data_IF_704137058060
#
_entry.id   IF_704137058060
#
_cell.length_a   1.000
_cell.length_b   1.000
_cell.length_c   1.000
_cell.angle_alpha   90.00
_cell.angle_beta   90.00
_cell.angle_gamma   90.00
#
_symmetry.space_group_name_H-M   'P 1'
#
loop_
_entity.id
_entity.type
_entity.pdbx_description
1 polymer ?
#
# COMPACT_ATOMS: atom_id res chain seq x y z
N UNK A 1 6.31 -0.17 -16.15
CA UNK A 1 6.77 -1.69 -15.18
C UNK A 1 5.63 -2.27 -14.18
N UNK A 2 4.27 -1.22 -13.89
CA UNK A 2 3.27 -1.91 -13.35
C UNK A 2 2.41 -3.51 -14.09
N UNK A 3 3.15 -4.06 -15.04
CA UNK A 3 2.78 -5.65 -15.04
C UNK A 3 2.89 -6.50 -14.53
N UNK A 4 4.40 -6.64 -13.64
CA UNK A 4 4.63 -7.69 -12.93
C UNK A 4 4.11 -8.15 -11.79
N UNK A 5 3.26 -7.53 -11.07
CA UNK A 5 2.10 -8.11 -9.83
C UNK A 5 1.11 -8.25 -10.51
N UNK A 6 0.73 -7.98 -11.67
CA UNK A 6 -0.81 -8.16 -12.61
C UNK A 6 -0.88 -9.88 -13.23
N UNK A 7 0.51 -10.12 -13.18
CA UNK A 7 0.95 -11.30 -13.76
C UNK A 7 1.39 -12.37 -12.75
N UNK A 8 2.14 -12.23 -12.17
CA UNK A 8 3.44 -13.13 -11.25
C UNK A 8 2.73 -13.63 -9.82
N UNK A 9 1.97 -12.24 -9.31
CA UNK A 9 1.41 -12.67 -7.90
C UNK A 9 0.08 -12.19 -7.40
N UNK A 10 -0.73 -12.96 -7.86
CA UNK A 10 -1.71 -13.02 -7.86
C UNK A 10 -2.97 -14.10 -6.91
N UNK A 11 -4.08 -13.22 -6.31
CA UNK A 11 -4.85 -14.09 -5.50
C UNK A 11 -4.23 -15.24 -4.30
N UNK A 12 -4.06 -16.20 -4.19
CA UNK A 12 -3.43 -17.06 -3.56
C UNK A 12 -1.79 -16.93 -3.22
N UNK A 13 -1.03 -16.41 -5.05
CA UNK A 13 0.45 -16.74 -4.41
C UNK A 13 0.67 -15.00 -3.84
N UNK A 14 -0.07 -13.54 -4.05
CA UNK A 14 -0.10 -12.67 -2.89
C UNK A 14 -0.08 -13.10 -1.06
N UNK A 15 -1.14 -14.04 -0.82
CA UNK A 15 -1.08 -14.38 0.25
C UNK A 15 0.23 -14.83 0.84
N UNK A 16 0.39 -16.23 0.24
CA UNK A 16 1.72 -17.01 0.53
C UNK A 16 2.97 -15.75 0.22
N UNK A 17 2.86 -14.81 -0.35
CA UNK A 17 4.36 -14.07 0.20
C UNK A 17 4.20 -13.37 1.55
N UNK A 18 3.05 -13.19 2.20
CA UNK A 18 3.05 -13.10 3.54
C UNK A 18 3.20 -14.23 4.66
N UNK A 19 2.47 -15.00 4.35
CA UNK A 19 2.87 -16.39 4.96
C UNK A 19 4.53 -17.02 5.12
N UNK A 20 5.19 -16.30 4.22
CA UNK A 20 6.84 -16.23 4.22
C UNK A 20 7.43 -15.48 5.08
N UNK A 21 6.60 -14.35 5.62
CA UNK A 21 7.37 -12.93 6.67
C UNK A 21 7.81 -13.88 7.95
N UNK A 22 9.63 -13.34 7.86
CA UNK A 22 10.03 -13.72 9.17
C UNK A 22 9.19 -12.88 10.56
N UNK A 23 9.67 -13.24 11.65
CA UNK A 23 9.33 -12.77 12.69
C UNK A 23 9.41 -10.89 12.88
N UNK A 24 10.49 -10.49 12.04
CA UNK A 24 10.59 -9.29 11.68
C UNK A 24 9.50 -8.21 10.90
N UNK A 25 9.61 -8.95 9.82
CA UNK A 25 8.92 -8.82 8.74
C UNK A 25 7.19 -8.51 9.23
N UNK A 26 6.67 -9.73 9.82
CA UNK A 26 5.82 -9.63 10.71
C UNK A 26 5.48 -8.65 11.77
N UNK A 27 6.21 -8.18 12.42
CA UNK A 27 6.43 -6.80 12.98
C UNK A 27 6.17 -5.76 12.12
N UNK A 28 6.94 -5.60 11.85
CA UNK A 28 6.53 -4.85 10.63
C UNK A 28 4.90 -4.39 9.88
N UNK A 29 4.98 -5.47 9.20
CA UNK A 29 3.70 -5.44 8.72
C UNK A 29 2.32 -5.34 9.75
N UNK A 30 2.50 -5.84 11.05
CA UNK A 30 1.85 -5.26 12.01
C UNK A 30 1.31 -3.77 12.25
N UNK A 31 2.82 -3.56 12.87
CA UNK A 31 3.02 -1.96 13.30
C UNK A 31 2.46 -0.62 12.09
N UNK A 32 2.03 -1.41 10.69
CA UNK A 32 1.55 -0.52 9.98
C UNK A 32 0.51 -0.71 9.79
N UNK A 33 -0.30 -1.19 9.95
CA UNK A 33 -1.84 -1.75 10.24
C UNK A 33 -1.67 -1.08 11.08
N UNK A 34 -1.42 -1.53 12.10
CA UNK A 34 -1.89 -0.45 13.46
C UNK A 34 -1.54 1.17 13.55
N UNK A 35 -0.69 1.77 12.52
CA UNK A 35 -1.12 2.69 12.62
C UNK A 35 -1.97 3.00 11.80
N UNK A 36 -2.11 2.53 10.72
CA UNK A 36 -3.34 3.32 9.47
C UNK A 36 -4.54 2.75 10.54
N UNK A 37 -5.10 2.28 11.61
CA UNK A 37 -6.14 1.51 12.52
C UNK A 37 -6.08 2.93 13.35
N UNK A 38 -5.17 2.84 13.71
CA UNK A 38 -5.20 4.55 14.82
C UNK A 38 -5.66 5.88 14.20
N UNK A 39 -5.54 5.91 13.06
CA UNK A 39 -5.49 7.08 12.27
C UNK A 39 -6.41 7.62 11.30
N UNK A 40 -7.17 6.07 11.17
CA UNK A 40 -8.97 6.17 10.47
C UNK A 40 -9.78 6.06 11.41
N UNK A 41 -9.88 5.54 12.79
CA UNK A 41 -10.40 5.10 13.98
C UNK A 41 -11.72 6.31 14.03
N UNK A 42 -12.64 5.46 14.04
CA UNK A 42 -14.15 6.54 13.97
C UNK A 42 -14.21 7.28 12.42
N UNK A 43 -13.61 6.99 11.48
CA UNK A 43 -14.18 7.96 9.76
C UNK A 43 -15.49 6.85 9.25
N UNK A 44 -15.79 7.75 8.69
CA UNK A 44 -16.98 6.72 8.31
C UNK A 44 -16.95 6.44 6.87
N UNK A 45 -15.90 6.23 6.35
CA UNK A 45 -15.75 6.13 5.03
C UNK A 45 -14.31 5.75 4.53
N UNK A 46 -13.61 4.89 4.64
CA UNK A 46 -12.22 5.11 4.20
C UNK A 46 -11.49 4.10 2.85
N UNK A 47 -11.04 4.25 1.96
CA UNK A 47 -10.90 4.05 1.03
C UNK A 47 -8.87 3.59 0.86
N UNK A 48 -9.20 2.18 0.77
CA UNK A 48 -7.63 1.19 0.53
C UNK A 48 -7.05 1.65 -0.89
N UNK A 49 -6.08 1.95 -1.60
CA UNK A 49 -5.51 1.82 -2.71
C UNK A 49 -4.71 0.36 -3.13
N UNK A 50 -5.05 -0.40 -3.84
CA UNK A 50 -4.20 -1.60 -3.86
C UNK A 50 -4.37 -2.61 -2.64
N UNK A 51 -5.57 -2.91 -2.34
CA UNK A 51 -6.03 -3.33 -1.45
C UNK A 51 -5.33 -5.25 -1.19
N UNK A 52 -5.19 -5.68 -2.49
CA UNK A 52 -4.91 -7.23 -2.71
C UNK A 52 -5.49 -8.04 -2.27
N UNK A 53 -5.41 -8.94 -1.22
CA UNK A 53 -6.07 -10.03 -0.67
C UNK A 53 -6.87 -9.18 0.31
N UNK A 54 -7.06 -7.78 0.53
CA UNK A 54 -7.61 -7.47 1.81
C UNK A 54 -6.99 -7.41 3.46
N UNK A 55 -5.91 -7.63 3.35
CA UNK A 55 -5.06 -7.69 5.06
C UNK A 55 -5.42 -6.43 5.28
N UNK A 56 -5.41 -4.89 5.03
CA UNK A 56 -4.90 -4.15 5.80
C UNK A 56 -6.70 -3.83 5.90
N UNK A 57 -7.70 -3.77 4.75
CA UNK A 57 -9.34 -4.07 5.20
C UNK A 57 -9.74 -4.30 6.57
N UNK A 58 -8.98 -6.23 6.38
CA UNK A 58 -9.54 -6.93 7.75
C UNK A 58 -9.18 -6.42 8.69
N UNK A 59 -8.27 -5.23 9.17
CA UNK A 59 -7.83 -4.96 10.37
C UNK A 59 -8.73 -3.64 11.06
N UNK A 60 -8.79 -2.56 9.57
CA UNK A 60 -9.40 -1.69 9.86
C UNK A 60 -11.12 -1.62 9.68
N UNK A 61 -11.20 -2.54 8.88
CA UNK A 61 -12.63 -2.25 9.00
C UNK A 61 -13.80 -2.38 10.32
N UNK A 62 -13.16 -3.03 11.30
CA UNK A 62 -13.79 -3.12 12.35
C UNK A 62 -14.08 -1.80 13.40
N UNK A 63 -13.27 -0.85 12.92
CA UNK A 63 -12.57 0.57 13.33
C UNK A 63 -13.50 1.51 12.75
N UNK A 64 -13.94 1.34 11.31
CA UNK A 64 -14.64 2.61 10.55
C UNK A 64 -16.08 2.53 10.07
N UNK A 65 -16.91 3.37 9.81
CA UNK A 65 -17.92 2.83 9.15
C UNK A 65 -18.21 1.96 8.24
N UNK A 66 -17.57 2.37 6.67
CA UNK A 66 -17.07 1.75 5.66
C UNK A 66 -15.99 1.50 4.85
N UNK A 67 -15.38 0.33 4.78
CA UNK A 67 -14.02 0.32 4.24
C UNK A 67 -14.46 0.28 2.66
N UNK A 68 -13.38 0.81 2.01
CA UNK A 68 -13.38 0.45 0.56
C UNK A 68 -11.97 -0.06 0.31
N UNK A 69 -12.37 -1.01 -0.54
CA UNK A 69 -10.73 -1.61 -1.17
C UNK A 69 -10.85 -1.83 -2.79
N UNK A 70 -9.65 -1.18 -3.26
CA UNK A 70 -9.24 -1.05 -4.59
C UNK A 70 -8.49 -2.16 -5.13
N UNK A 71 -8.73 -2.64 -6.17
CA UNK A 71 -7.29 -3.57 -6.90
C UNK A 71 -7.49 -3.41 -8.25
N UNK A 72 -6.46 -3.33 -9.07
CA UNK A 72 -7.07 -3.46 -11.00
C UNK A 72 -6.59 -4.93 -10.94
N UNK A 73 -6.65 -5.79 -10.36
CA UNK A 73 -6.43 -7.32 -10.79
C UNK A 73 -7.31 -8.34 -9.96
N UNK A 74 -8.71 -9.02 -10.47
CA UNK A 74 -9.57 -9.26 -10.58
C UNK A 74 -9.45 -10.65 -9.50
N UNK A 75 -8.19 -11.39 -9.81
CA UNK A 75 -8.39 -12.04 -8.64
C UNK A 75 -7.78 -12.27 -7.50
N UNK A 76 -6.91 -10.94 -7.04
CA UNK A 76 -6.72 -10.45 -5.90
C UNK A 76 -8.35 -9.88 -5.20
N UNK A 77 -9.09 -9.58 -5.58
CA UNK A 77 -10.38 -9.49 -5.45
C UNK A 77 -11.55 -10.19 -4.86
N UNK A 78 -11.57 -11.62 -5.77
CA UNK A 78 -11.90 -12.46 -5.61
C UNK A 78 -11.07 -13.54 -4.03
N UNK A 79 -10.26 -12.88 -3.96
CA UNK A 79 -9.48 -13.91 -2.80
C UNK A 79 -9.76 -12.96 -1.45
N UNK A 80 -9.85 -11.44 -1.79
CA UNK A 80 -10.33 -10.36 -0.72
C UNK A 80 -11.75 -10.78 -0.54
N UNK A 81 -12.62 -10.88 -0.88
CA UNK A 81 -13.73 -11.12 -0.82
C UNK A 81 -14.31 -12.72 0.29
N UNK A 82 -13.36 -13.93 -0.38
CA UNK A 82 -13.36 -15.35 0.55
C UNK A 82 -12.78 -14.77 2.11
N UNK A 83 -11.82 -13.70 1.90
CA UNK A 83 -11.00 -13.21 3.03
C UNK A 83 -11.95 -12.38 3.98
N UNK A 84 -12.52 -11.91 3.49
CA UNK A 84 -13.13 -10.52 4.17
C UNK A 84 -14.67 -11.09 4.67
N UNK A 85 -15.14 -11.95 4.28
CA UNK A 85 -16.47 -12.57 4.32
C UNK A 85 -17.20 -12.56 4.75
N UNK A 86 -16.78 -12.39 6.48
CA UNK A 86 -17.68 -12.28 7.48
C UNK A 86 -17.29 -10.76 8.28
N UNK A 87 -17.02 -9.72 7.59
CA UNK A 87 -16.97 -8.19 7.35
C UNK A 87 -17.88 -7.65 6.75
N UNK A 88 -18.95 -7.15 7.06
CA UNK A 88 -20.42 -7.01 6.18
C UNK A 88 -20.32 -5.44 5.72
N UNK A 89 -18.90 -4.52 6.27
CA UNK A 89 -18.82 -3.10 5.88
C UNK A 89 -18.00 -2.94 5.03
N UNK A 90 -17.74 -4.28 4.16
CA UNK A 90 -16.24 -4.13 3.24
C UNK A 90 -16.87 -3.63 1.26
N UNK A 91 -16.71 -3.09 0.85
CA UNK A 91 -17.04 -2.92 -0.47
C UNK A 91 -15.36 -3.19 -1.61
N UNK A 92 -15.42 -3.97 -2.15
CA UNK A 92 -14.56 -4.53 -2.87
C UNK A 92 -14.39 -3.99 -4.76
N UNK A 93 -13.86 -3.23 -5.23
CA UNK A 93 -14.46 -2.80 -6.63
C UNK A 93 -12.68 -2.83 -7.23
N UNK A 94 -13.03 -3.71 -8.50
CA UNK A 94 -12.03 -3.24 -9.32
C UNK A 94 -11.73 -1.87 -10.44
N UNK A 95 -10.61 -1.59 -9.98
CA UNK A 95 -10.41 -0.19 -10.16
C UNK A 95 -8.93 -0.01 -10.65
N UNK A 96 -8.22 1.22 -11.32
CA UNK A 96 -7.07 1.83 -11.23
C UNK A 96 -6.86 2.78 -10.34
N UNK A 97 -6.16 3.10 -9.27
CA UNK A 97 -5.61 3.97 -8.24
C UNK A 97 -5.58 5.12 -8.93
N UNK A 98 -4.87 5.10 -10.54
CA UNK A 98 -4.73 6.41 -10.85
C UNK A 98 -5.82 7.16 -11.97
N UNK A 99 -7.15 6.60 -11.63
CA UNK A 99 -8.17 7.07 -12.08
C UNK A 99 -9.26 6.45 -11.90
N UNK A 100 -9.58 7.28 -10.45
CA UNK A 100 -10.76 6.35 -9.43
C UNK A 100 -11.78 6.97 -9.80
N UNK A 101 -13.20 6.00 -10.08
CA UNK A 101 -14.43 6.27 -10.52
C UNK A 101 -15.35 6.85 -9.42
N UNK A 102 -14.78 7.52 -8.40
CA UNK A 102 -14.86 8.15 -6.82
C UNK A 102 -15.83 10.07 -7.74
N UNK A 103 -16.22 10.30 -6.60
CA UNK A 103 -16.80 11.43 -6.67
C UNK A 103 -15.56 12.35 -5.76
N UNK A 104 -15.81 13.73 -6.22
CA UNK A 104 -14.64 14.36 -5.60
C UNK A 104 -14.89 14.40 -3.44
N UNK A 105 -13.80 14.15 -2.86
CA UNK A 105 -14.14 14.44 -1.53
C UNK A 105 -15.10 13.40 -0.84
N UNK A 106 -15.09 12.29 -1.54
CA UNK A 106 -15.95 11.16 -1.09
C UNK A 106 -15.38 10.24 0.46
N UNK A 107 -14.14 10.56 0.93
CA UNK A 107 -13.83 9.65 1.77
C UNK A 107 -13.30 10.52 2.90
N UNK A 108 -13.15 10.23 4.18
CA UNK A 108 -12.86 10.52 5.31
C UNK A 108 -11.04 10.20 5.44
N UNK A 109 -10.75 9.05 4.54
CA UNK A 109 -9.53 8.77 4.95
C UNK A 109 -9.17 8.06 3.65
N UNK A 110 -7.97 8.19 2.92
CA UNK A 110 -7.57 7.20 1.59
C UNK A 110 -5.94 6.68 2.05
N UNK A 111 -5.68 5.24 2.18
CA UNK A 111 -4.82 4.89 2.62
C UNK A 111 -4.20 4.22 1.17
N UNK A 112 -2.63 4.26 0.90
CA UNK A 112 -2.15 3.88 -0.09
C UNK A 112 -0.41 3.21 0.95
N UNK A 113 -0.37 1.90 1.62
CA UNK A 113 0.70 1.48 2.33
C UNK A 113 1.43 0.32 1.94
N UNK A 114 2.48 -0.15 2.44
CA UNK A 114 3.10 -1.29 1.86
C UNK A 114 3.50 -0.77 0.45
N UNK A 115 4.36 0.28 0.64
CA UNK A 115 5.27 0.55 -0.79
C UNK A 115 4.09 0.99 -1.55
N UNK A 116 2.93 0.44 -1.82
CA UNK A 116 2.20 0.61 -3.54
C UNK A 116 2.57 1.74 -3.85
N UNK A 117 2.14 3.04 -3.07
CA UNK A 117 3.32 4.12 -3.88
C UNK A 117 4.35 3.66 -5.34
N UNK A 118 5.01 2.91 -4.86
CA UNK A 118 5.86 2.23 -6.29
C UNK A 118 5.95 0.91 -6.71
N UNK A 119 5.04 0.17 -5.71
CA UNK A 119 4.71 -1.64 -6.27
C UNK A 119 3.73 -1.20 -7.43
N UNK A 120 3.00 -0.23 -7.29
CA UNK A 120 1.93 0.00 -8.75
C UNK A 120 2.61 -0.02 -10.20
N UNK A 121 3.85 0.74 -10.00
CA UNK A 121 4.17 1.16 -11.24
C UNK A 121 3.90 1.88 -12.36
N UNK A 122 2.82 2.98 -11.36
CA UNK A 122 1.89 4.23 -11.84
C UNK A 122 2.94 5.53 -11.90
N UNK A 123 1.85 6.27 -12.41
CA UNK A 123 2.70 7.69 -12.39
C UNK A 123 2.22 8.34 -10.85
N UNK A 124 3.51 8.38 -10.29
CA UNK A 124 2.98 8.50 -8.63
C UNK A 124 2.41 10.15 -8.53
N UNK A 125 2.73 11.46 -9.39
CA UNK A 125 2.32 12.34 -9.00
C UNK A 125 0.18 12.08 -9.31
N UNK A 126 -0.35 11.31 -10.72
CA UNK A 126 -1.64 11.07 -10.64
C UNK A 126 -2.18 9.87 -9.57
N UNK A 127 -1.28 9.24 -8.69
CA UNK A 127 -1.80 8.33 -8.09
C UNK A 127 -1.99 9.07 -6.39
N UNK A 128 -1.41 10.53 -6.50
CA UNK A 128 -1.26 11.19 -5.39
C UNK A 128 -2.40 12.08 -5.23
N UNK A 129 -2.41 12.87 -6.58
CA UNK A 129 -3.59 13.97 -7.17
C UNK A 129 -4.94 13.06 -7.18
N UNK A 130 -4.94 11.96 -7.67
CA UNK A 130 -6.49 11.08 -7.06
C UNK A 130 -6.77 10.99 -5.70
N UNK A 131 -5.80 10.37 -4.74
CA UNK A 131 -5.74 9.71 -3.08
C UNK A 131 -6.11 11.39 -2.77
N UNK A 132 -5.93 13.00 -3.24
CA UNK A 132 -6.45 14.41 -2.28
C UNK A 132 -7.61 14.40 -2.83
N UNK A 133 -7.61 14.51 -4.65
CA UNK A 133 -9.59 14.73 -5.17
C UNK A 133 -10.40 13.94 -4.29
N UNK A 134 -10.27 12.26 -4.17
CA UNK A 134 -11.31 11.65 -3.37
C UNK A 134 -11.66 11.73 -1.93
N UNK A 135 -10.49 12.53 -1.11
CA UNK A 135 -10.18 12.75 0.13
C UNK A 135 -11.05 13.71 0.40
N UNK A 136 -12.18 13.73 1.35
CA UNK A 136 -12.72 15.48 2.17
C UNK A 136 -11.67 16.18 1.99
N UNK A 137 -12.24 17.41 2.78
CA UNK A 137 -11.52 18.46 3.54
C UNK A 137 -11.48 18.28 4.69
N UNK A 138 -10.28 18.04 5.39
CA UNK A 138 -9.65 17.84 6.77
C UNK A 138 -9.61 16.17 6.86
N UNK A 139 -9.76 15.34 5.63
CA UNK A 139 -9.65 14.02 5.82
C UNK A 139 -8.24 13.62 5.54
N UNK A 140 -8.11 12.32 5.99
CA UNK A 140 -6.91 12.02 6.24
C UNK A 140 -6.26 11.24 4.83
N UNK A 141 -5.01 11.64 4.53
CA UNK A 141 -4.30 10.40 3.37
C UNK A 141 -2.64 10.13 4.17
N UNK A 142 -3.00 8.43 4.00
CA UNK A 142 -1.63 8.30 4.39
C UNK A 142 -1.11 7.39 3.40
N UNK A 143 -0.02 7.37 2.83
CA UNK A 143 1.04 6.80 2.04
C UNK A 143 2.32 6.05 2.87
N UNK A 144 2.70 5.01 2.94
CA UNK A 144 3.59 4.26 3.19
C UNK A 144 4.65 3.88 2.36
N UNK A 145 6.32 3.53 2.73
CA UNK A 145 7.08 2.70 2.25
C UNK A 145 8.02 2.45 3.03
N UNK A 146 9.04 1.27 2.56
CA UNK A 146 10.46 0.85 3.62
C UNK A 146 10.56 1.66 4.05
N UNK A 147 11.23 1.43 5.47
CA UNK A 147 12.59 2.48 5.90
C UNK A 147 13.40 1.53 5.56
N UNK A 148 14.85 2.79 5.59
CA UNK A 148 16.19 2.13 4.65
C UNK A 148 16.82 1.14 5.91
N UNK A 149 16.06 1.33 7.01
CA UNK A 149 16.55 0.52 8.21
C UNK A 149 15.95 -1.31 8.12
N UNK A 150 15.30 -1.19 7.68
CA UNK A 150 14.74 -3.07 7.55
C UNK A 150 15.25 -3.44 6.10
N UNK A 151 15.95 -2.92 5.35
CA UNK A 151 16.90 -3.43 4.47
C UNK A 151 16.84 -4.70 4.09
N UNK A 152 17.83 -5.22 5.42
CA UNK A 152 18.08 -6.44 5.40
C UNK A 152 17.08 -7.77 5.23
N UNK A 153 16.67 -7.01 6.29
CA UNK A 153 15.36 -7.88 6.63
C UNK A 153 14.49 -8.50 4.95
N UNK A 154 13.78 -7.35 4.46
CA UNK A 154 13.22 -6.95 3.39
C UNK A 154 13.98 -7.68 2.09
N UNK A 155 15.25 -7.79 2.06
CA UNK A 155 16.01 -8.95 1.00
C UNK A 155 15.82 -10.17 1.49
N UNK A 156 16.38 -10.66 2.62
CA UNK A 156 15.86 -11.91 2.88
C UNK A 156 14.18 -12.48 2.96
N UNK A 157 13.44 -11.63 2.81
CA UNK A 157 11.90 -11.64 2.59
C UNK A 157 11.85 -12.41 0.88
N UNK A 158 12.40 -11.46 0.23
CA UNK A 158 12.36 -11.71 -1.05
C UNK A 158 13.26 -12.77 -1.77
N UNK A 159 14.50 -13.48 -0.91
CA UNK A 159 14.96 -14.29 -0.88
C UNK A 159 14.09 -15.68 -0.47
N UNK A 160 13.33 -15.33 0.67
CA UNK A 160 12.27 -16.54 0.86
C UNK A 160 11.00 -16.71 -0.45
N UNK A 161 10.69 -15.60 -0.55
CA UNK A 161 9.86 -15.88 -1.58
C UNK A 161 10.35 -16.28 -3.23
N UNK A 162 11.73 -15.88 -3.39
CA UNK A 162 12.20 -16.43 -4.52
C UNK A 162 12.42 -18.03 -4.23
N UNK A 163 12.82 -18.29 -3.22
CA UNK A 163 13.15 -20.22 -2.75
C UNK A 163 11.60 -20.68 -2.68
N UNK A 164 10.81 -20.04 -2.71
CA UNK A 164 9.14 -20.75 -2.81
C UNK A 164 8.62 -20.39 -4.01
N UNK A 165 9.32 -20.32 -4.87
CA UNK A 165 9.51 -20.20 -6.60
C UNK A 165 8.10 -19.03 -6.67
N UNK A 166 7.94 -18.15 -5.97
CA UNK A 166 6.75 -16.96 -6.13
C UNK A 166 7.25 -16.12 -7.01
N UNK A 167 8.55 -15.54 -6.81
CA UNK A 167 9.71 -14.75 -8.24
C UNK A 167 10.61 -15.55 -8.02
N UNK A 168 11.24 -14.31 -9.39
CA UNK A 168 12.71 -15.20 -9.61
C UNK A 168 13.29 -15.01 -8.86
N UNK A 169 15.04 -15.54 -8.98
CA UNK A 169 16.01 -15.23 -7.96
C UNK A 169 16.26 -14.20 -7.80
N UNK A 170 16.44 -13.26 -6.61
CA UNK A 170 16.99 -12.48 -6.41
C UNK A 170 18.91 -11.53 -7.14
N UNK A 171 18.22 -10.80 -8.13
CA UNK A 171 20.06 -10.39 -8.17
C UNK A 171 20.46 -9.86 -7.36
N UNK A 172 21.36 -10.05 -6.26
CA UNK A 172 22.63 -9.07 -5.09
C UNK A 172 23.41 -8.13 -5.95
N UNK A 173 23.47 -8.43 -7.16
CA UNK A 173 24.78 -7.43 -8.18
C UNK A 173 24.02 -6.41 -8.13
N UNK A 174 22.51 -6.04 -8.36
CA UNK A 174 21.89 -4.66 -8.71
C UNK A 174 20.65 -4.50 -7.60
N UNK A 175 20.52 -5.16 -6.69
CA UNK A 175 19.78 -5.22 -5.44
C UNK A 175 20.22 -4.32 -4.53
N UNK A 176 20.44 -3.02 -4.39
CA UNK A 176 20.90 -2.24 -3.30
C UNK A 176 20.35 -0.52 -3.13
N UNK A 177 20.62 -0.02 -2.29
CA UNK A 177 19.89 1.07 -2.19
C UNK A 177 18.19 1.22 -2.69
N UNK A 178 17.47 0.46 -1.49
CA UNK A 178 16.25 0.30 -1.43
C UNK A 178 15.29 -0.19 -2.98
N UNK A 179 16.37 -0.42 -3.40
CA UNK A 179 15.64 -1.10 -4.83
C UNK A 179 15.81 -2.70 -5.10
N UNK A 180 15.18 -3.83 -4.74
CA UNK A 180 15.10 -4.89 -5.48
C UNK A 180 14.64 -5.28 -6.50
N UNK A 181 16.07 -5.71 -7.20
CA UNK A 181 15.59 -6.75 -8.52
C UNK A 181 16.05 -8.46 -8.73
N UNK A 182 15.17 -8.77 -9.66
CA UNK A 182 15.23 -10.56 -9.91
C UNK A 182 15.48 -10.44 -11.37
N UNK A 183 15.92 -11.84 -11.38
CA UNK A 183 15.96 -12.26 -12.67
C UNK A 183 15.13 -12.33 -13.80
N UNK A 184 13.61 -12.63 -13.06
CA UNK A 184 12.65 -12.94 -13.86
C UNK A 184 12.11 -11.70 -14.02
N UNK A 185 13.07 -10.42 -14.04
CA UNK A 185 12.75 -8.44 -14.52
C UNK A 185 11.32 -7.86 -13.20
N UNK A 186 11.33 -8.90 -12.05
CA UNK A 186 10.81 -7.67 -10.97
C UNK A 186 11.80 -7.00 -10.63
N UNK A 187 11.20 -5.14 -10.50
CA UNK A 187 11.90 -4.49 -9.68
C UNK A 187 11.04 -3.75 -9.13
N UNK A 188 11.38 -3.94 -7.99
CA UNK A 188 10.70 -2.82 -6.72
C UNK A 188 11.66 -1.95 -5.99
N UNK A 189 11.11 -0.57 -5.75
CA UNK A 189 12.02 0.76 -5.58
C UNK A 189 11.51 1.17 -4.47
N UNK A 190 12.17 1.31 -2.93
CA UNK A 190 11.17 2.30 -2.23
C UNK A 190 11.21 3.59 -2.58
N UNK A 191 10.21 4.33 -2.37
CA UNK A 191 10.30 5.82 -2.12
C UNK A 191 11.02 6.52 -0.89
N UNK A 192 11.71 6.90 -1.01
CA UNK A 192 11.84 8.30 0.05
C UNK A 192 11.24 9.09 0.67
N UNK A 193 11.12 9.42 2.39
CA UNK A 193 10.40 10.56 3.09
C UNK A 193 10.24 11.51 2.11
N UNK A 194 11.54 11.76 1.61
CA UNK A 194 11.89 13.07 0.66
C UNK A 194 11.00 13.28 -0.70
N UNK A 195 10.83 12.25 -1.37
CA UNK A 195 9.78 12.10 -2.45
C UNK A 195 8.59 12.01 -2.29
N UNK A 196 7.81 11.35 -1.22
CA UNK A 196 7.09 11.35 -0.75
C UNK A 196 6.41 12.74 -0.35
N UNK A 197 7.61 13.68 0.23
CA UNK A 197 6.95 14.92 1.05
C UNK A 197 6.21 15.74 -0.34
N UNK A 198 7.67 15.63 -1.53
CA UNK A 198 7.83 16.42 -2.94
C UNK A 198 6.53 16.02 -3.37
N UNK A 199 5.77 14.75 -3.56
CA UNK A 199 4.59 14.29 -3.80
C UNK A 199 3.61 15.28 -3.47
N UNK A 200 3.76 15.20 -2.46
CA UNK A 200 2.33 15.45 -1.94
C UNK A 200 2.77 17.35 -2.20
N UNK A 201 3.65 17.67 -2.13
CA UNK A 201 3.58 19.40 -2.00
C UNK A 201 3.61 19.83 -3.81
N UNK A 202 3.79 19.51 -4.10
CA UNK A 202 3.22 18.97 -5.96
C UNK A 202 1.58 19.33 -5.84
N UNK A 203 0.82 18.49 -5.27
CA UNK A 203 -0.71 18.43 -5.15
C UNK A 203 -1.05 19.45 -4.29
N UNK A 204 -0.30 20.46 -3.79
CA UNK A 204 -0.83 21.61 -2.64
C UNK A 204 -1.14 20.87 -1.65
N UNK A 205 -0.29 19.79 -1.21
CA UNK A 205 -0.31 19.46 0.32
C UNK A 205 0.75 19.26 0.89
N UNK A 206 0.88 19.65 2.26
CA UNK A 206 1.80 19.48 3.18
C UNK A 206 1.84 18.18 3.92
N UNK A 207 2.65 16.98 3.57
CA UNK A 207 3.04 15.79 4.20
C UNK A 207 3.82 15.57 5.50
N UNK A 208 3.78 15.28 6.60
CA UNK A 208 4.19 15.07 7.76
C UNK A 208 4.97 13.34 7.56
N UNK A 209 6.64 13.15 7.30
CA UNK A 209 7.07 12.43 7.73
C UNK A 209 7.40 11.90 8.83
N UNK A 210 6.75 10.82 8.84
CA UNK A 210 7.16 9.67 9.96
C UNK A 210 7.37 8.27 10.04
N UNK A 211 8.53 7.95 10.82
CA UNK A 211 9.03 6.61 10.51
C UNK A 211 8.00 5.56 12.14
N UNK A 212 7.82 4.29 11.50
CA UNK A 212 7.34 3.84 12.45
C UNK A 212 7.89 2.59 12.51
N UNK A 213 7.96 2.12 13.50
CA UNK A 213 8.46 0.47 13.97
C UNK A 213 10.49 0.40 13.10
N UNK A 214 10.79 1.72 13.05
CA UNK A 214 12.00 1.11 12.43
C UNK A 214 11.96 0.97 10.90
N UNK A 215 10.84 0.46 10.61
CA UNK A 215 10.48 -0.69 9.60
C UNK A 215 9.59 0.18 8.21
N UNK A 216 8.84 0.93 8.46
CA UNK A 216 7.79 1.93 7.30
C UNK A 216 8.14 3.34 7.39
N UNK A 217 8.02 4.13 6.58
CA UNK A 217 8.11 5.76 6.45
C UNK A 217 6.57 5.92 5.99
N UNK A 218 6.24 6.70 6.85
CA UNK A 218 4.45 7.35 6.06
C UNK A 218 4.96 8.87 6.35
N UNK A 219 3.87 9.16 4.57
CA UNK A 219 3.30 10.34 4.91
C UNK A 219 2.01 10.46 5.41
N UNK A 220 1.83 11.03 6.61
CA UNK A 220 0.31 11.87 7.09
C UNK A 220 -0.23 13.08 6.88
N UNK A 221 -1.23 12.98 5.79
CA UNK A 221 -1.26 14.04 5.22
C UNK A 221 -3.11 14.42 5.92
N UNK A 222 -3.18 15.48 6.70
CA UNK A 222 -4.39 16.12 6.71
C UNK A 222 -5.01 17.43 5.39
N UNK A 223 -5.72 16.41 4.78
CA UNK A 223 -6.18 17.52 3.16
C UNK A 223 -6.57 18.37 3.53
N UNK A 224 -5.87 19.98 3.23
CA UNK A 224 -5.98 21.31 3.13
C UNK A 224 -6.99 21.28 2.03
N UNK A 225 -8.20 22.13 2.18
CA UNK A 225 -8.94 22.74 1.13
C UNK A 225 -8.46 23.39 -0.14
N UNK A 226 -7.75 23.10 -1.12
CA UNK A 226 -7.47 24.18 -2.12
C UNK A 226 -8.52 25.24 -2.16
N UNK A 227 -7.62 26.99 -1.77
CA UNK A 227 -8.35 28.05 -1.70
C UNK A 227 -8.37 28.55 -2.55
#
# INVERSE_FOLDING_TARGET
MGTYYRRHLLGSDLQRVYDLASPRIRQYLNAEVENVVERVRGADRVLELGCGYGRVLREMAPHVGRAFGIDIAAANLRSASSYLSSLKNCDLLLMNAVRLAFADARFDATVCVQNGISAFGVDRSKLVSEAVRVTRNRGQILFSTYSPRIWADRVEWFRAQARAGLIGPVDESRSREGTIVCQDGLRLTSASGEELRDLFARSGQVARIREVDQSSVFAEVTRDGLS
#
